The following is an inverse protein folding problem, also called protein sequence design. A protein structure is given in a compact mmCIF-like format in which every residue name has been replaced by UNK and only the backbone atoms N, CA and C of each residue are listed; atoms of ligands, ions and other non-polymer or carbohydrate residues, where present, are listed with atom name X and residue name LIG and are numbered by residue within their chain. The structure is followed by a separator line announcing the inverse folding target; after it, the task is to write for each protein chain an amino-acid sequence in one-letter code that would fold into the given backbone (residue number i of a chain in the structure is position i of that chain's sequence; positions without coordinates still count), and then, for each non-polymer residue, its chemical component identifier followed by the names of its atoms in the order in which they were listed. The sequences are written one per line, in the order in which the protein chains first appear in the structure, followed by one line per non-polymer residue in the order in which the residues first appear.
data_IF_752807314346
#
_entry.id   IF_752807314346
#
_cell.length_a   1.000
_cell.length_b   1.000
_cell.length_c   1.000
_cell.angle_alpha   90.00
_cell.angle_beta   90.00
_cell.angle_gamma   90.00
#
_symmetry.space_group_name_H-M   'P 1'
#
loop_
_entity.id
_entity.type
_entity.pdbx_description
1 polymer ?
#
# COMPACT_ATOMS: atom_id res chain seq x y z
N UNK A 1 -9.66 -18.97 -6.26
CA UNK A 1 -9.11 -18.82 -5.05
C UNK A 1 -10.27 -17.35 -5.01
N UNK A 2 -10.94 -17.73 -3.53
CA UNK A 2 -12.35 -16.80 -2.98
C UNK A 2 -12.11 -15.31 -3.32
N UNK A 3 -13.12 -14.76 -3.48
CA UNK A 3 -12.71 -13.38 -3.70
C UNK A 3 -12.23 -13.03 -2.48
N UNK A 4 -11.33 -12.32 -1.88
CA UNK A 4 -11.16 -11.63 -1.10
C UNK A 4 -11.97 -10.46 -0.88
N UNK A 5 -12.38 -9.96 0.89
CA UNK A 5 -12.88 -8.91 0.82
C UNK A 5 -12.24 -7.89 0.80
N UNK A 6 -12.61 -6.90 -0.31
CA UNK A 6 -11.64 -5.56 -0.95
C UNK A 6 -10.60 -4.78 0.62
N UNK A 7 -11.30 -4.47 2.02
CA UNK A 7 -10.58 -4.59 3.08
C UNK A 7 -9.56 -4.75 3.11
N UNK A 8 -9.59 -6.82 3.07
CA UNK A 8 -8.57 -7.61 3.63
C UNK A 8 -7.73 -7.88 2.32
N UNK A 9 -8.12 -7.02 1.49
CA UNK A 9 -7.05 -7.26 0.23
C UNK A 9 -5.77 -5.29 0.52
N UNK A 10 -6.77 -4.61 0.96
CA UNK A 10 -6.31 -3.26 1.02
C UNK A 10 -5.07 -3.34 2.08
N UNK A 11 -5.53 -3.98 3.68
CA UNK A 11 -4.50 -4.17 4.53
C UNK A 11 -3.20 -5.23 3.99
N UNK A 12 -3.44 -6.22 3.19
CA UNK A 12 -2.54 -7.11 3.32
C UNK A 12 -1.64 -6.38 1.78
N UNK A 13 -2.45 -5.51 1.37
CA UNK A 13 -1.68 -4.04 0.01
C UNK A 13 -0.44 -3.65 1.43
N UNK A 14 -1.02 -3.10 2.18
CA UNK A 14 -0.38 -1.93 3.02
C UNK A 14 0.69 -2.54 3.73
N UNK A 15 0.20 -4.08 4.31
CA UNK A 15 1.70 -4.75 4.85
C UNK A 15 2.59 -5.12 4.03
N UNK A 16 2.42 -5.75 2.79
CA UNK A 16 3.07 -5.90 1.72
C UNK A 16 3.84 -4.74 1.54
N UNK A 17 3.54 -3.58 1.20
CA UNK A 17 4.23 -2.11 1.04
C UNK A 17 5.26 -2.08 1.97
N UNK A 18 4.77 -2.15 3.18
CA UNK A 18 6.12 -2.26 4.59
C UNK A 18 6.78 -2.85 4.57
N UNK A 19 6.97 -4.27 4.58
CA UNK A 19 7.52 -5.19 4.18
C UNK A 19 8.75 -5.04 2.80
N UNK A 20 8.56 -4.48 1.80
CA UNK A 20 9.24 -3.82 0.98
C UNK A 20 10.25 -2.49 1.78
N UNK A 21 9.26 -2.08 2.22
CA UNK A 21 10.07 -0.54 2.12
C UNK A 21 11.30 -1.07 3.69
N UNK A 22 10.95 -2.39 4.30
CA UNK A 22 12.15 -2.58 5.39
C UNK A 22 13.00 -3.55 4.73
N UNK A 23 12.88 -3.93 3.44
CA UNK A 23 13.83 -4.98 3.30
C UNK A 23 15.14 -4.37 3.16
N UNK A 24 16.15 -5.61 3.44
CA UNK A 24 17.56 -4.72 2.89
C UNK A 24 17.87 -4.88 1.09
N UNK A 25 17.30 -5.96 0.42
CA UNK A 25 17.27 -5.52 -0.83
C UNK A 25 16.55 -3.80 -1.69
N UNK A 26 15.39 -3.78 -1.27
CA UNK A 26 15.52 -2.42 -1.47
C UNK A 26 15.49 -1.22 -0.82
N UNK A 27 16.69 -1.35 0.17
CA UNK A 27 17.22 -0.22 0.65
C UNK A 27 18.77 -0.54 -0.19
N UNK A 28 19.22 -1.68 -0.47
CA UNK A 28 20.26 -1.66 -1.16
C UNK A 28 20.38 -0.91 -2.61
N UNK A 29 19.12 -0.89 -3.27
CA UNK A 29 18.76 -0.56 -4.48
C UNK A 29 18.54 1.27 -4.49
N UNK A 30 18.26 1.80 -3.43
CA UNK A 30 17.71 3.24 -3.29
C UNK A 30 19.31 3.50 -2.96
N UNK A 31 20.33 2.98 -2.08
CA UNK A 31 21.75 3.76 -1.58
C UNK A 31 22.56 3.37 -2.81
N UNK A 32 22.38 2.13 -4.22
CA UNK A 32 22.47 2.40 -5.15
C UNK A 32 22.29 3.74 -6.28
N UNK A 33 21.37 4.28 -5.82
CA UNK A 33 20.49 5.49 -6.45
C UNK A 33 19.74 5.11 -7.35
N UNK A 34 18.78 3.89 -7.57
CA UNK A 34 17.52 3.83 -8.03
C UNK A 34 16.32 4.66 -7.44
N UNK A 35 16.44 5.49 -8.44
CA UNK A 35 15.29 6.75 -8.00
C UNK A 35 13.94 6.60 -9.63
N UNK A 36 13.46 5.71 -9.10
CA UNK A 36 12.12 5.66 -9.87
C UNK A 36 11.10 6.88 -9.61
N UNK A 37 10.38 7.44 -11.09
CA UNK A 37 9.42 7.82 -10.97
C UNK A 37 8.20 7.71 -9.98
N UNK A 38 7.28 7.00 -9.60
CA UNK A 38 6.94 5.74 -8.62
C UNK A 38 7.75 5.02 -7.71
N UNK A 39 7.33 5.75 -6.20
CA UNK A 39 8.10 4.68 -5.31
C UNK A 39 7.27 4.45 -3.86
N UNK A 40 7.64 3.75 -3.06
CA UNK A 40 6.67 3.26 -1.76
C UNK A 40 6.16 3.92 -0.94
N UNK A 41 6.26 5.37 -1.10
CA UNK A 41 5.95 6.79 -0.78
C UNK A 41 4.33 6.86 -1.65
N UNK A 42 4.60 6.59 -2.55
CA UNK A 42 3.36 7.05 -3.61
C UNK A 42 2.05 5.88 -3.39
N UNK A 43 2.74 4.85 -3.62
CA UNK A 43 2.20 3.49 -3.47
C UNK A 43 1.57 3.37 -1.87
N UNK A 44 1.80 3.98 -1.15
CA UNK A 44 1.18 3.80 0.40
C UNK A 44 0.36 5.09 0.61
N UNK A 45 0.84 6.57 -0.24
CA UNK A 45 -0.34 7.38 -0.31
C UNK A 45 -1.81 7.25 -1.38
N UNK A 46 -1.58 6.14 -2.62
CA UNK A 46 -2.48 5.69 -2.84
C UNK A 46 -3.46 4.54 -1.96
N UNK A 47 -2.83 3.94 -1.25
CA UNK A 47 -3.68 3.10 -0.71
C UNK A 47 -4.35 3.61 0.68
N UNK A 48 -3.78 4.50 1.17
CA UNK A 48 -4.45 5.70 2.42
C UNK A 48 -5.56 6.40 1.38
N UNK A 49 -5.55 6.73 0.77
CA UNK A 49 -6.58 7.20 -0.37
C UNK A 49 -8.08 6.16 -0.44
N UNK A 50 -7.61 5.19 -1.09
CA UNK A 50 -8.81 3.95 -0.88
C UNK A 50 -9.19 3.49 0.25
N UNK A 51 -8.38 3.82 1.14
CA UNK A 51 -8.93 3.39 2.93
C UNK A 51 -10.08 4.22 3.43
N UNK A 52 -9.25 5.67 2.79
CA UNK A 52 -10.47 6.83 3.15
C UNK A 52 -11.40 6.56 2.61
N UNK A 53 -11.57 6.21 1.17
CA UNK A 53 -12.80 5.85 0.57
C UNK A 53 -13.81 4.90 0.79
N UNK A 54 -13.41 3.56 1.62
CA UNK A 54 -13.80 2.66 1.92
C UNK A 54 -14.57 2.86 3.20
N UNK A 55 -13.55 3.60 4.13
CA UNK A 55 -14.13 4.32 5.84
C UNK A 55 -15.50 5.50 5.17
N UNK A 56 -15.53 6.15 4.31
CA UNK A 56 -16.55 6.90 3.93
C UNK A 56 -17.57 6.43 4.19
N UNK A 57 -16.93 5.43 2.75
CA UNK A 57 -18.77 4.42 2.21
C UNK A 57 -19.51 3.98 3.12
N UNK A 58 -18.79 3.26 4.04
CA UNK A 58 -18.97 2.58 5.43
C UNK A 58 -20.15 3.99 6.43
N UNK A 59 -19.78 4.78 6.64
CA UNK A 59 -20.45 5.63 7.42
C UNK A 59 -21.61 6.40 6.45
N UNK A 60 -21.88 6.23 5.07
CA UNK A 60 -22.63 6.59 4.43
C UNK A 60 -23.81 5.61 4.23
N UNK A 61 -23.63 4.27 4.60
CA UNK A 61 -24.50 3.23 4.69
C UNK A 61 -25.30 3.33 5.62
N UNK A 62 -25.53 3.99 6.57
CA UNK A 62 -25.86 3.74 7.80
C UNK A 62 -26.87 4.49 8.40
#
# INVERSE_FOLDING_TARGET
MSNLNLCQLLEQAQNLVSEIATHPDYKQLLDEGYQPDLNIADASTALTYLQWELDGNQESSL
#
